data_IF_651208844389
#
_entry.id   IF_651208844389
#
_cell.length_a   1.000
_cell.length_b   1.000
_cell.length_c   1.000
_cell.angle_alpha   90.00
_cell.angle_beta   90.00
_cell.angle_gamma   90.00
#
_symmetry.space_group_name_H-M   'P 1'
#
loop_
_entity.id
_entity.type
_entity.pdbx_description
1 polymer ?
#
# COMPACT_ATOMS: atom_id res chain seq x y z
N UNK A 1 -15.86 -9.13 9.32
CA UNK A 1 -14.66 -8.99 9.22
C UNK A 1 -15.04 -7.76 9.78
N UNK A 2 -14.16 -6.86 10.78
CA UNK A 2 -13.84 -5.46 11.08
C UNK A 2 -13.77 -4.72 10.23
N UNK A 3 -14.31 -3.70 10.12
CA UNK A 3 -14.62 -2.59 9.29
C UNK A 3 -14.06 -1.48 9.90
N UNK A 4 -12.86 -1.04 8.74
CA UNK A 4 -12.46 0.55 9.55
C UNK A 4 -13.69 1.32 9.55
N UNK A 5 -13.36 2.28 10.64
CA UNK A 5 -14.43 3.37 10.86
C UNK A 5 -14.43 4.52 10.13
N UNK A 6 -13.86 5.18 9.78
CA UNK A 6 -13.43 6.35 9.15
C UNK A 6 -13.07 5.86 7.95
N UNK A 7 -12.18 4.76 7.34
CA UNK A 7 -11.36 4.62 5.97
C UNK A 7 -10.50 5.40 5.90
N UNK A 8 -9.75 5.94 7.12
CA UNK A 8 -8.45 6.88 6.44
C UNK A 8 -7.11 6.47 7.35
N UNK A 9 -5.98 6.99 7.11
CA UNK A 9 -4.48 6.32 7.20
C UNK A 9 -4.10 7.81 8.12
N UNK A 10 -3.57 7.82 8.90
CA UNK A 10 -2.51 8.65 9.60
C UNK A 10 -1.01 8.65 9.12
N UNK A 11 -0.45 9.19 8.69
CA UNK A 11 1.29 9.54 8.06
C UNK A 11 1.94 10.22 8.86
N UNK A 12 3.03 9.41 9.25
CA UNK A 12 3.72 10.67 10.23
C UNK A 12 4.61 11.81 9.42
N UNK A 13 4.71 12.71 10.21
CA UNK A 13 4.70 14.05 9.96
C UNK A 13 3.79 15.00 9.19
N UNK A 14 2.64 14.40 9.24
CA UNK A 14 1.40 15.39 8.49
C UNK A 14 0.38 15.51 9.96
N UNK A 15 0.96 16.52 10.22
CA UNK A 15 0.10 17.08 11.09
C UNK A 15 -0.82 18.22 10.83
N UNK A 16 -2.22 18.72 11.47
CA UNK A 16 -2.40 19.90 11.29
C UNK A 16 -2.40 20.55 12.41
N UNK A 17 -2.37 22.08 12.92
CA UNK A 17 -1.91 22.53 14.39
C UNK A 17 -3.85 23.30 13.91
N UNK A 18 -4.00 23.03 15.80
CA UNK A 18 -5.49 23.53 15.86
C UNK A 18 -5.56 24.95 16.72
N UNK A 19 -6.76 25.89 16.45
CA UNK A 19 -6.76 27.04 17.42
C UNK A 19 -6.27 27.42 18.60
N UNK A 20 -5.94 26.04 19.21
CA UNK A 20 -5.55 25.43 20.48
C UNK A 20 -4.29 25.57 20.83
N UNK A 21 -3.38 25.52 19.88
CA UNK A 21 -1.79 25.32 19.54
C UNK A 21 -1.43 23.40 20.30
N UNK A 22 -2.75 22.53 19.32
CA UNK A 22 -2.15 21.15 19.60
C UNK A 22 -1.99 20.60 18.17
N UNK A 23 -1.06 20.09 17.87
CA UNK A 23 -1.31 18.87 16.43
C UNK A 23 -1.55 17.64 16.75
N UNK A 24 -2.58 17.72 15.68
CA UNK A 24 -3.55 16.98 15.28
C UNK A 24 -3.30 16.20 13.61
N UNK A 25 -3.81 14.40 13.78
CA UNK A 25 -2.78 14.08 12.25
C UNK A 25 -4.40 14.56 11.67
N UNK A 26 -3.87 14.58 10.20
CA UNK A 26 -4.76 14.32 8.99
C UNK A 26 -4.62 13.66 8.51
N UNK A 27 -6.13 12.59 8.58
CA UNK A 27 -6.47 11.54 8.02
C UNK A 27 -6.65 11.52 6.69
N UNK A 28 -5.84 10.81 5.57
CA UNK A 28 -5.69 10.96 4.36
C UNK A 28 -6.27 9.36 4.12
N UNK A 29 -7.17 9.47 2.69
CA UNK A 29 -8.12 8.02 2.04
C UNK A 29 -7.08 7.55 1.49
N UNK A 30 -6.62 5.81 1.56
CA UNK A 30 -5.52 5.28 0.85
C UNK A 30 -5.95 4.96 -0.01
N UNK A 31 -6.45 5.82 -1.04
CA UNK A 31 -6.64 5.06 -2.22
C UNK A 31 -5.68 6.78 -2.84
N UNK A 32 -5.35 7.59 -2.25
CA UNK A 32 -4.73 8.64 -2.99
C UNK A 32 -2.86 8.92 -2.50
N UNK A 33 -3.06 7.52 -1.39
CA UNK A 33 -1.49 7.08 -1.37
C UNK A 33 -0.67 5.85 -1.74
N UNK A 34 0.84 6.02 -2.28
CA UNK A 34 1.50 5.19 -2.54
C UNK A 34 2.64 3.98 -1.21
N UNK A 35 2.23 2.98 -1.68
CA UNK A 35 3.15 2.31 -0.60
C UNK A 35 4.60 2.13 -0.77
N UNK A 36 5.65 2.99 -0.14
CA UNK A 36 6.92 2.81 -0.20
C UNK A 36 7.57 1.31 0.42
N UNK A 37 7.35 1.61 1.47
CA UNK A 37 8.04 0.52 2.24
C UNK A 37 6.60 -0.62 3.18
N UNK A 38 6.69 -1.84 2.42
CA UNK A 38 6.07 -2.55 3.46
C UNK A 38 6.57 -3.51 4.99
N UNK A 39 5.88 -2.97 5.85
CA UNK A 39 6.29 -4.28 6.93
C UNK A 39 6.11 -5.93 6.67
N UNK A 40 7.15 -6.59 7.04
CA UNK A 40 6.71 -7.87 6.89
C UNK A 40 6.44 -9.00 7.54
N UNK A 41 5.60 -9.58 7.55
CA UNK A 41 4.75 -10.41 8.63
C UNK A 41 4.99 -12.00 8.23
N UNK A 42 4.60 -12.74 9.04
CA UNK A 42 4.45 -13.96 8.41
C UNK A 42 3.12 -14.41 7.25
N UNK A 43 2.44 -13.62 7.70
CA UNK A 43 0.83 -13.58 7.49
C UNK A 43 0.77 -12.59 5.94
N UNK A 44 1.82 -12.11 5.75
CA UNK A 44 1.58 -10.84 4.94
C UNK A 44 2.65 -11.43 3.42
N UNK A 45 3.68 -11.91 3.67
CA UNK A 45 4.50 -12.98 2.83
C UNK A 45 4.30 -14.10 2.40
N UNK A 46 2.84 -15.10 2.98
CA UNK A 46 1.99 -15.86 2.19
C UNK A 46 1.16 -14.86 1.39
N UNK A 47 0.47 -14.13 1.70
CA UNK A 47 -0.35 -12.98 1.10
C UNK A 47 0.04 -12.93 -0.20
N UNK A 48 0.97 -12.01 -0.14
CA UNK A 48 1.99 -11.98 -1.15
C UNK A 48 2.41 -13.02 -2.57
N UNK A 49 3.11 -13.88 -1.80
CA UNK A 49 2.96 -15.48 -2.52
C UNK A 49 1.81 -16.04 -3.06
N UNK A 50 0.82 -15.95 -2.41
CA UNK A 50 -1.07 -16.05 -3.36
C UNK A 50 -1.20 -15.22 -4.05
N UNK A 51 -1.04 -13.74 -4.14
CA UNK A 51 -1.25 -12.50 -5.20
C UNK A 51 -0.01 -12.95 -6.17
N UNK A 52 0.88 -13.17 -5.64
CA UNK A 52 2.18 -13.26 -7.01
C UNK A 52 1.29 -14.53 -7.68
N UNK A 53 1.29 -16.00 -7.26
CA UNK A 53 1.02 -17.25 -8.03
C UNK A 53 -0.74 -16.66 -9.04
N UNK A 54 -1.38 -16.11 -8.07
CA UNK A 54 -3.24 -15.57 -8.60
C UNK A 54 -2.75 -14.65 -9.73
N UNK A 55 -1.70 -13.84 -9.74
CA UNK A 55 -1.18 -12.65 -11.05
C UNK A 55 -0.39 -13.55 -12.38
N UNK A 56 0.23 -14.07 -12.00
CA UNK A 56 0.82 -15.61 -13.02
C UNK A 56 -0.03 -16.12 -13.85
N UNK A 57 -0.88 -16.52 -13.24
CA UNK A 57 -2.12 -17.67 -13.96
C UNK A 57 -3.10 -16.56 -14.68
N UNK A 58 -3.38 -15.41 -14.39
CA UNK A 58 -4.25 -14.72 -14.67
C UNK A 58 -3.02 -14.11 -16.28
N UNK A 59 -2.25 -13.72 -16.47
CA UNK A 59 -1.15 -12.98 -17.04
C UNK A 59 -0.99 -14.22 -17.95
N UNK A 60 -0.99 -15.17 -17.99
CA UNK A 60 -0.82 -16.14 -19.37
C UNK A 60 -2.12 -15.99 -19.49
N UNK A 61 -3.15 -15.82 -19.39
CA UNK A 61 -4.59 -16.12 -19.77
C UNK A 61 -4.78 -14.39 -20.62
N UNK A 62 -4.24 -13.40 -19.90
CA UNK A 62 -4.14 -12.31 -20.97
C UNK A 62 -2.61 -11.75 -21.45
N UNK A 63 -2.24 -12.11 -22.52
CA UNK A 63 -0.77 -12.11 -22.62
C UNK A 63 -0.45 -10.17 -22.38
N UNK A 64 -0.39 -9.68 -21.26
CA UNK A 64 0.29 -8.35 -20.80
C UNK A 64 1.53 -8.46 -20.22
N UNK A 65 2.00 -7.44 -21.07
CA UNK A 65 3.78 -7.09 -21.53
C UNK A 65 4.22 -6.30 -20.54
N UNK A 66 4.37 -6.65 -18.79
CA UNK A 66 4.82 -6.40 -17.71
C UNK A 66 5.37 -7.60 -16.96
N UNK A 67 7.04 -8.08 -17.53
CA UNK A 67 7.32 -8.96 -16.25
C UNK A 67 7.77 -8.16 -15.16
N UNK A 68 8.29 -8.83 -14.20
CA UNK A 68 8.79 -8.27 -12.64
C UNK A 68 10.04 -7.66 -12.89
N UNK A 69 10.80 -8.03 -13.58
CA UNK A 69 12.32 -7.25 -13.92
C UNK A 69 12.03 -5.69 -14.15
N UNK A 70 10.71 -5.76 -15.05
CA UNK A 70 10.92 -3.46 -14.96
C UNK A 70 10.23 -2.97 -13.89
N UNK A 71 9.38 -3.36 -12.70
CA UNK A 71 9.64 -2.74 -11.56
C UNK A 71 10.34 -2.72 -10.67
N UNK A 72 11.31 -3.47 -10.73
CA UNK A 72 12.91 -3.29 -9.94
C UNK A 72 13.84 -2.17 -10.11
N UNK A 73 13.71 -1.96 -11.38
CA UNK A 73 14.88 -0.95 -12.54
C UNK A 73 14.98 0.50 -12.53
N UNK A 74 14.52 0.79 -11.41
CA UNK A 74 13.91 2.48 -11.37
C UNK A 74 14.37 3.31 -9.60
N UNK A 75 15.78 2.84 -9.13
CA UNK A 75 16.05 3.45 -8.44
C UNK A 75 17.82 4.06 -8.53
N UNK A 76 17.85 4.96 -9.15
CA UNK A 76 18.64 6.06 -9.10
C UNK A 76 18.54 7.01 -8.15
#
# INVERSE_FOLDING_TARGET
MPVRKDDEVHIERITREKVNGSTVNVGINPSKVVITKLRLDKDRKSLLDRKAKGRAVADKDKGTKFTAEDIMQNVD
#
